data_IF_042986701824
#
_entry.id   IF_042986701824
#
_cell.length_a   1.000
_cell.length_b   1.000
_cell.length_c   1.000
_cell.angle_alpha   90.00
_cell.angle_beta   90.00
_cell.angle_gamma   90.00
#
_symmetry.space_group_name_H-M   'P 1'
#
loop_
_entity.id
_entity.type
_entity.pdbx_description
1 polymer ?
#
# COMPACT_ATOMS: atom_id res chain seq x y z
N UNK A 1 -11.27 -8.61 -5.83
CA UNK A 1 -11.37 -8.18 -4.98
C UNK A 1 -10.21 -6.69 -5.57
N UNK A 2 -10.50 -5.40 -5.13
CA UNK A 2 -9.62 -4.03 -6.21
C UNK A 2 -8.80 -3.87 -5.42
N UNK A 3 -7.69 -2.79 -6.00
CA UNK A 3 -7.05 -2.53 -4.60
C UNK A 3 -7.19 -1.17 -4.52
N UNK A 4 -8.84 -0.87 -4.49
CA UNK A 4 -9.60 0.57 -4.05
C UNK A 4 -10.37 0.07 -3.03
N UNK A 5 -10.47 -1.12 -2.84
CA UNK A 5 -11.14 -1.67 -1.32
C UNK A 5 -12.60 -1.96 -2.14
N UNK A 6 -13.52 -2.36 -1.24
CA UNK A 6 -14.90 -2.97 -1.65
C UNK A 6 -16.13 -2.86 -0.37
N UNK A 7 -17.04 -2.66 -0.87
CA UNK A 7 -18.45 -3.14 0.55
C UNK A 7 -18.06 -4.74 0.66
N UNK A 8 -18.17 -4.40 2.18
CA UNK A 8 -18.02 -5.90 2.65
C UNK A 8 -19.44 -5.36 4.45
N UNK A 9 -19.95 -6.78 4.48
CA UNK A 9 -21.10 -6.79 5.52
C UNK A 9 -21.03 -6.88 6.71
N UNK A 10 -21.13 -6.33 7.82
CA UNK A 10 -20.76 -6.78 9.11
C UNK A 10 -22.28 -7.40 9.65
N UNK A 11 -21.98 -8.81 9.75
CA UNK A 11 -23.25 -9.80 10.43
C UNK A 11 -23.55 -9.37 12.03
N UNK A 12 -25.02 -9.11 12.23
CA UNK A 12 -25.29 -9.12 13.78
C UNK A 12 -26.00 -10.41 13.85
N UNK A 13 -26.39 -11.11 14.40
CA UNK A 13 -27.57 -12.18 13.89
C UNK A 13 -28.95 -11.98 15.41
N UNK A 14 -28.05 -11.69 16.17
CA UNK A 14 -29.04 -10.90 16.74
C UNK A 14 -29.95 -9.82 16.72
N UNK A 15 -29.50 -9.05 15.88
CA UNK A 15 -30.45 -7.85 15.12
C UNK A 15 -31.68 -7.83 14.23
N UNK A 16 -31.80 -9.41 13.88
CA UNK A 16 -33.17 -10.34 13.04
C UNK A 16 -33.14 -9.72 11.91
N UNK A 17 -34.59 -9.15 11.42
CA UNK A 17 -33.92 -8.21 9.91
C UNK A 17 -32.92 -7.07 9.68
N UNK A 18 -32.57 -6.37 10.82
CA UNK A 18 -31.31 -5.17 10.67
C UNK A 18 -29.99 -6.01 10.83
N UNK A 19 -29.91 -7.29 10.47
CA UNK A 19 -28.47 -7.86 10.73
C UNK A 19 -27.32 -7.46 10.11
N UNK A 20 -27.68 -6.97 8.96
CA UNK A 20 -26.40 -6.73 8.04
C UNK A 20 -25.97 -5.27 8.04
N UNK A 21 -25.06 -5.12 8.29
CA UNK A 21 -24.61 -3.46 8.10
C UNK A 21 -23.07 -3.41 7.34
N UNK A 22 -23.61 -2.38 6.49
CA UNK A 22 -22.95 -2.31 5.43
C UNK A 22 -21.51 -1.39 5.89
N UNK A 23 -20.23 -1.81 5.75
CA UNK A 23 -18.88 -1.45 5.96
C UNK A 23 -18.32 -1.14 4.48
N UNK A 24 -16.75 -0.35 4.90
CA UNK A 24 -15.76 -0.34 3.78
C UNK A 24 -14.49 -0.88 3.97
N UNK A 25 -14.21 -1.81 3.12
CA UNK A 25 -12.77 -2.39 3.70
C UNK A 25 -11.74 -1.55 2.61
N UNK A 26 -10.93 -1.25 3.27
CA UNK A 26 -10.17 -0.76 1.73
C UNK A 26 -8.39 -0.90 2.49
N UNK A 27 -7.66 -1.21 1.60
CA UNK A 27 -6.18 -1.56 2.00
C UNK A 27 -5.61 0.02 2.28
N UNK A 28 -4.44 -0.65 3.38
CA UNK A 28 -4.01 0.80 3.92
C UNK A 28 -2.69 1.14 2.34
N UNK A 29 -2.74 2.32 2.46
CA UNK A 29 -1.20 2.79 1.42
C UNK A 29 -0.08 2.53 1.97
N UNK A 30 1.16 1.75 1.18
CA UNK A 30 2.20 1.99 1.36
C UNK A 30 2.99 3.45 1.54
N UNK A 31 3.60 3.40 2.80
CA UNK A 31 4.67 4.94 3.01
C UNK A 31 5.24 4.36 2.48
N UNK A 32 6.27 4.10 1.65
CA UNK A 32 7.19 4.07 0.62
C UNK A 32 7.95 4.80 -0.27
N UNK A 33 6.23 5.20 -0.88
CA UNK A 33 6.51 6.23 -2.08
C UNK A 33 5.13 6.78 -2.25
N UNK A 34 5.20 7.77 -2.03
CA UNK A 34 4.00 8.98 -2.34
C UNK A 34 4.20 10.36 -3.04
N UNK A 35 3.31 11.05 -3.29
CA UNK A 35 2.91 12.30 -3.60
C UNK A 35 2.38 13.31 -2.34
N UNK A 36 2.87 14.33 -2.37
CA UNK A 36 2.12 15.28 -1.37
C UNK A 36 1.79 16.23 -2.04
N UNK A 37 0.45 16.92 -2.52
CA UNK A 37 0.83 18.44 -2.98
C UNK A 37 0.68 19.37 -1.74
N UNK A 38 1.19 20.59 -1.45
CA UNK A 38 1.86 21.35 -0.16
C UNK A 38 0.46 22.21 -0.11
N UNK A 39 -0.88 21.56 0.18
CA UNK A 39 -2.18 22.13 0.74
C UNK A 39 -2.14 22.32 2.07
N UNK A 40 -3.21 23.04 2.87
CA UNK A 40 -2.86 23.46 4.40
C UNK A 40 -3.66 21.92 4.69
N UNK A 41 -4.74 20.63 3.98
CA UNK A 41 -5.01 19.44 4.76
C UNK A 41 -3.78 18.76 4.89
N UNK A 42 -2.95 19.18 3.67
CA UNK A 42 -1.76 18.01 3.82
C UNK A 42 -0.74 18.21 5.13
N UNK A 43 -0.12 19.58 4.99
CA UNK A 43 0.05 20.19 5.93
C UNK A 43 0.25 19.52 7.53
N UNK A 44 -1.48 19.92 7.60
CA UNK A 44 -1.71 19.11 8.73
C UNK A 44 -1.76 17.79 8.87
N UNK A 45 -2.27 16.81 7.88
CA UNK A 45 -1.86 15.87 7.88
C UNK A 45 -0.76 15.18 8.49
N UNK A 46 1.01 15.99 7.85
CA UNK A 46 1.74 15.80 7.41
C UNK A 46 2.15 16.20 9.56
N UNK A 47 1.98 17.06 10.00
CA UNK A 47 2.19 17.96 11.15
C UNK A 47 1.30 16.57 12.39
N UNK A 48 0.53 16.34 12.07
CA UNK A 48 -0.06 15.48 13.27
C UNK A 48 0.37 13.92 13.29
N UNK A 49 0.82 13.69 11.86
CA UNK A 49 1.95 12.25 12.01
C UNK A 49 3.41 12.49 12.55
N UNK A 50 4.11 13.75 12.26
CA UNK A 50 5.27 13.93 12.94
C UNK A 50 5.01 13.89 14.60
N UNK A 51 3.76 14.62 14.72
CA UNK A 51 3.01 14.68 16.29
C UNK A 51 3.51 13.79 16.79
N UNK A 52 2.26 12.24 16.19
CA UNK A 52 2.42 10.76 17.00
C UNK A 52 3.55 10.31 17.00
N UNK A 53 4.19 10.56 15.75
CA UNK A 53 5.65 9.38 15.62
C UNK A 53 6.86 9.90 16.43
N UNK A 54 6.97 11.51 17.06
CA UNK A 54 7.60 12.12 18.01
C UNK A 54 7.42 11.42 19.72
N UNK A 55 6.04 11.02 19.94
CA UNK A 55 5.27 10.88 21.38
C UNK A 55 4.63 9.38 21.44
N UNK A 56 4.86 8.74 20.25
CA UNK A 56 4.16 7.18 20.26
C UNK A 56 5.15 6.31 19.75
N UNK A 57 5.02 5.11 20.45
CA UNK A 57 5.97 3.64 19.86
C UNK A 57 4.90 2.98 18.36
N UNK A 58 4.77 3.92 17.50
CA UNK A 58 4.13 3.38 16.39
C UNK A 58 4.63 3.49 15.39
N UNK A 59 4.31 2.82 13.96
CA UNK A 59 4.36 2.71 12.92
C UNK A 59 4.32 3.48 12.03
N UNK A 60 5.35 4.35 11.11
CA UNK A 60 4.87 5.34 10.11
C UNK A 60 3.77 4.85 9.26
N UNK A 61 3.39 4.06 8.97
CA UNK A 61 2.49 3.27 7.98
C UNK A 61 1.46 3.66 8.42
N UNK A 62 1.25 3.27 9.92
CA UNK A 62 0.10 3.19 10.57
C UNK A 62 -0.73 4.12 11.10
N UNK A 63 0.50 4.90 11.24
CA UNK A 63 0.02 6.70 11.72
C UNK A 63 -0.51 7.09 10.78
N UNK A 64 0.44 6.82 9.34
CA UNK A 64 -0.14 8.15 8.25
C UNK A 64 -1.42 7.72 7.42
N UNK A 65 -1.89 6.28 7.61
CA UNK A 65 -3.25 5.58 7.02
C UNK A 65 -4.20 6.11 8.43
N UNK A 66 -3.84 6.11 9.67
CA UNK A 66 -5.03 6.50 10.54
C UNK A 66 -5.31 7.68 10.53
N UNK A 67 -4.48 8.75 10.16
CA UNK A 67 -4.49 10.10 10.06
C UNK A 67 -5.34 10.29 8.89
N UNK A 68 -4.89 9.57 7.68
CA UNK A 68 -5.51 9.92 6.81
C UNK A 68 -7.28 9.47 6.56
N UNK A 69 -7.40 8.28 7.44
CA UNK A 69 -8.53 7.41 7.36
C UNK A 69 -9.63 7.81 8.29
N UNK A 70 -9.36 8.03 9.59
CA UNK A 70 -10.21 8.72 10.48
C UNK A 70 -11.04 9.70 10.02
N UNK A 71 -12.74 9.34 10.40
CA UNK A 71 -13.38 10.04 10.02
C UNK A 71 -13.31 11.07 11.28
N UNK A 72 -13.89 12.38 10.89
CA UNK A 72 -14.49 13.46 12.20
C UNK A 72 -15.23 12.70 13.35
N UNK A 73 -14.59 12.58 14.66
CA UNK A 73 -15.37 11.84 15.90
C UNK A 73 -15.38 13.30 16.97
N UNK A 74 -15.93 13.16 18.63
CA UNK A 74 -15.78 13.57 19.46
C UNK A 74 -14.09 13.53 19.75
N UNK A 75 -13.57 15.40 19.82
CA UNK A 75 -12.45 15.29 20.42
C UNK A 75 -11.18 15.08 18.90
N UNK A 76 -11.82 14.76 17.79
CA UNK A 76 -11.37 14.65 16.29
C UNK A 76 -11.72 15.54 15.38
N UNK A 77 -11.05 16.13 14.74
CA UNK A 77 -11.54 17.14 13.32
C UNK A 77 -10.86 16.24 12.45
N UNK A 78 -11.60 15.48 11.56
CA UNK A 78 -11.09 14.76 10.53
C UNK A 78 -10.29 15.39 9.21
N UNK A 79 -8.71 14.92 9.07
CA UNK A 79 -8.91 15.67 7.51
C UNK A 79 -9.28 15.95 6.39
N UNK A 80 -9.17 16.64 5.86
CA UNK A 80 -10.43 17.16 4.60
C UNK A 80 -9.24 16.49 3.52
N UNK A 81 -8.26 16.14 4.09
CA UNK A 81 -7.31 15.74 2.52
C UNK A 81 -7.95 15.08 1.32
N UNK A 82 -7.66 15.61 0.32
CA UNK A 82 -8.35 14.22 -1.12
C UNK A 82 -6.88 13.53 -1.11
N UNK A 83 -7.68 12.30 -1.31
CA UNK A 83 -6.70 11.01 -1.82
C UNK A 83 -6.83 10.67 -2.94
N UNK A 84 -5.53 9.97 -3.79
CA UNK A 84 -5.88 9.30 -4.76
C UNK A 84 -4.95 8.06 -4.77
N UNK A 85 -5.49 6.73 -5.30
CA UNK A 85 -4.76 5.55 -5.25
C UNK A 85 -3.95 5.22 -6.60
N UNK A 86 -2.17 5.59 -6.55
CA UNK A 86 -1.34 5.42 -7.51
C UNK A 86 -1.78 3.75 -8.03
N UNK A 87 -1.26 3.75 -9.29
CA UNK A 87 -1.71 2.29 -10.25
C UNK A 87 -0.22 1.66 -9.58
N UNK A 88 -0.60 0.41 -9.24
CA UNK A 88 0.25 -0.81 -8.36
C UNK A 88 0.77 -1.29 -9.63
N UNK A 89 0.51 -1.68 -10.29
CA UNK A 89 1.83 -1.84 -11.88
C UNK A 89 2.68 -1.19 -12.12
N UNK A 90 2.30 0.15 -12.25
CA UNK A 90 3.13 1.23 -12.31
C UNK A 90 3.97 1.99 -11.57
N UNK A 91 3.24 2.10 -10.23
CA UNK A 91 4.03 2.52 -8.76
C UNK A 91 4.34 1.16 -7.92
N UNK A 92 5.26 -0.25 -8.23
CA UNK A 92 4.62 -1.22 -8.08
C UNK A 92 5.58 -1.95 -6.31
N UNK A 93 5.14 -2.32 -5.60
CA UNK A 93 6.03 -2.88 -4.89
C UNK A 93 6.00 -4.26 -4.77
N UNK A 94 7.25 -4.82 -3.89
CA UNK A 94 7.89 -6.29 -4.21
C UNK A 94 7.09 -7.24 -4.17
N UNK A 95 5.90 -6.86 -3.27
CA UNK A 95 5.05 -8.19 -3.30
C UNK A 95 4.25 -8.44 -4.54
N UNK A 96 3.53 -7.43 -5.45
CA UNK A 96 3.59 -7.49 -6.78
C UNK A 96 3.99 -7.88 -7.43
N UNK A 97 5.42 -7.62 -7.48
CA UNK A 97 6.44 -8.38 -8.78
C UNK A 97 6.45 -9.54 -8.10
N UNK A 98 6.61 -9.95 -7.09
CA UNK A 98 7.40 -11.70 -6.35
C UNK A 98 5.72 -12.15 -6.65
N UNK A 99 4.73 -12.33 -6.24
CA UNK A 99 3.97 -12.93 -6.27
C UNK A 99 2.87 -12.47 -7.51
N UNK A 100 2.64 -11.84 -8.49
CA UNK A 100 2.02 -11.48 -9.77
C UNK A 100 2.61 -11.45 -11.07
N UNK A 101 3.17 -10.34 -10.98
CA UNK A 101 3.89 -9.77 -12.21
C UNK A 101 4.89 -11.11 -13.02
N UNK A 102 5.56 -11.53 -11.79
CA UNK A 102 7.03 -12.25 -12.26
C UNK A 102 6.21 -13.72 -13.01
N UNK A 103 5.34 -13.83 -12.32
CA UNK A 103 4.69 -15.58 -12.66
C UNK A 103 3.76 -15.08 -13.97
N UNK A 104 2.87 -14.24 -14.58
CA UNK A 104 2.31 -13.96 -15.94
C UNK A 104 2.94 -13.22 -16.57
N UNK A 105 2.86 -14.16 -17.84
CA UNK A 105 3.65 -14.46 -18.87
C UNK A 105 3.20 -12.77 -19.62
N UNK A 106 2.01 -12.34 -19.88
CA UNK A 106 1.44 -11.05 -20.49
C UNK A 106 1.93 -9.75 -19.63
N UNK A 107 1.75 -10.05 -17.93
CA UNK A 107 1.90 -8.74 -17.62
C UNK A 107 3.63 -8.85 -16.97
N UNK A 108 4.87 -9.58 -17.73
CA UNK A 108 6.22 -9.53 -17.97
C UNK A 108 6.03 -8.98 -18.95
N UNK A 109 5.42 -8.73 -19.99
CA UNK A 109 5.33 -8.54 -21.48
C UNK A 109 5.44 -6.79 -21.40
N UNK A 110 3.96 -6.37 -20.43
CA UNK A 110 3.49 -5.39 -20.58
C UNK A 110 3.49 -4.67 -19.70
N UNK A 111 4.27 -4.59 -18.46
CA UNK A 111 4.12 -4.14 -17.18
C UNK A 111 5.97 -3.59 -16.95
N UNK A 112 6.04 -2.20 -17.38
CA UNK A 112 7.21 -1.89 -17.59
C UNK A 112 7.28 -0.45 -15.47
N UNK A 113 7.45 -0.57 -14.74
CA UNK A 113 6.88 0.07 -13.72
C UNK A 113 7.92 1.49 -13.67
N UNK A 114 7.43 2.58 -13.20
CA UNK A 114 8.26 3.56 -12.70
C UNK A 114 9.39 3.20 -12.05
N UNK A 115 8.51 2.97 -10.43
CA UNK A 115 9.66 2.87 -9.18
C UNK A 115 9.07 1.15 -9.08
N UNK A 116 9.92 0.39 -8.30
CA UNK A 116 9.54 -1.34 -7.75
C UNK A 116 10.13 -0.85 -6.09
N UNK A 117 9.03 -0.91 -5.14
CA UNK A 117 9.59 -0.31 -3.77
C UNK A 117 9.87 -1.69 -3.46
N UNK A 118 11.10 -2.18 -3.03
CA UNK A 118 11.46 -3.59 -2.00
C UNK A 118 11.47 -3.49 -0.57
N UNK A 119 10.28 -3.07 -0.40
CA UNK A 119 9.53 -3.77 1.55
C UNK A 119 9.78 -4.78 2.28
N UNK A 120 9.13 -6.01 1.23
CA UNK A 120 8.55 -7.17 2.12
C UNK A 120 9.55 -8.37 2.39
N UNK A 121 10.47 -7.93 1.77
CA UNK A 121 12.13 -9.09 1.86
C UNK A 121 13.33 -8.31 2.83
N UNK A 122 13.65 -9.44 3.34
CA UNK A 122 14.91 -9.29 4.05
C UNK A 122 15.98 -9.10 3.46
N UNK A 123 16.53 -9.83 2.23
CA UNK A 123 17.39 -9.61 1.31
C UNK A 123 16.94 -8.76 -0.47
N UNK A 124 16.86 -7.38 0.45
CA UNK A 124 16.53 -6.23 -0.39
C UNK A 124 17.56 -6.11 -1.69
N UNK A 125 19.05 -5.92 -1.22
CA UNK A 125 20.11 -5.65 -2.07
C UNK A 125 20.07 -6.94 -3.20
N UNK A 126 20.20 -7.76 -3.37
CA UNK A 126 20.10 -9.05 -3.76
C UNK A 126 18.74 -8.90 -5.09
N UNK A 127 17.76 -9.03 -4.48
CA UNK A 127 16.32 -8.79 -5.14
C UNK A 127 16.54 -7.51 -6.00
N UNK A 128 16.95 -6.61 -5.43
CA UNK A 128 16.89 -4.39 -6.75
C UNK A 128 18.02 -5.04 -7.51
N UNK A 129 18.94 -5.40 -7.16
CA UNK A 129 19.87 -6.02 -8.72
C UNK A 129 19.49 -6.88 -9.22
N UNK A 130 18.53 -8.28 -9.03
CA UNK A 130 17.99 -8.59 -10.40
C UNK A 130 16.44 -8.07 -10.97
N UNK A 131 15.94 -6.92 -10.03
CA UNK A 131 14.79 -6.36 -10.33
C UNK A 131 15.38 -5.30 -11.96
N UNK A 132 16.89 -4.86 -11.23
CA UNK A 132 17.39 -4.20 -12.65
C UNK A 132 17.85 -4.72 -13.69
N UNK A 133 18.15 -6.41 -13.58
CA UNK A 133 18.65 -7.23 -14.66
C UNK A 133 17.45 -7.34 -15.35
N UNK A 134 15.96 -7.55 -14.50
CA UNK A 134 15.20 -7.89 -15.24
C UNK A 134 14.02 -6.24 -16.21
N UNK A 135 14.42 -5.29 -15.95
CA UNK A 135 13.87 -4.45 -16.37
C UNK A 135 14.35 -3.64 -17.05
N UNK A 136 15.98 -3.46 -16.95
CA UNK A 136 16.90 -2.39 -17.58
C UNK A 136 17.66 -3.59 -18.58
N UNK A 137 18.41 -4.57 -17.81
CA UNK A 137 19.15 -5.67 -18.54
C UNK A 137 18.28 -6.53 -19.85
N UNK A 138 17.08 -6.88 -19.32
CA UNK A 138 16.18 -7.72 -20.29
C UNK A 138 16.34 -9.41 -19.84
N UNK A 139 17.07 -9.52 -18.92
CA UNK A 139 17.56 -10.85 -18.33
C UNK A 139 15.73 -11.30 -17.72
N UNK A 140 15.21 -12.16 -18.55
CA UNK A 140 14.32 -12.84 -18.14
C UNK A 140 14.00 -13.80 -17.10
N UNK A 141 15.31 -14.06 -17.25
CA UNK A 141 15.31 -15.05 -15.68
C UNK A 141 15.92 -14.44 -14.50
N UNK A 142 16.43 -13.69 -14.41
CA UNK A 142 17.00 -12.93 -12.84
C UNK A 142 16.18 -12.75 -11.74
N UNK A 143 14.80 -13.01 -11.82
CA UNK A 143 13.82 -13.24 -11.23
C UNK A 143 13.44 -14.53 -10.30
N UNK A 144 14.02 -15.99 -10.46
CA UNK A 144 13.54 -16.97 -11.17
C UNK A 144 13.78 -17.48 -9.56
N UNK A 145 15.38 -17.22 -9.03
CA UNK A 145 15.85 -18.10 -7.76
C UNK A 145 15.17 -17.46 -6.59
N UNK A 146 14.57 -16.53 -6.49
CA UNK A 146 13.77 -15.83 -5.54
C UNK A 146 12.82 -16.33 -4.86
N UNK A 147 12.16 -16.85 -3.70
CA UNK A 147 10.61 -16.74 -3.43
C UNK A 147 10.27 -15.68 -3.41
N UNK A 148 8.44 -16.26 -2.99
CA UNK A 148 7.69 -15.33 -3.27
C UNK A 148 7.93 -13.83 -2.30
N UNK A 149 8.01 -14.99 -0.77
CA UNK A 149 8.01 -14.34 0.21
C UNK A 149 9.62 -13.92 0.75
N UNK A 150 9.44 -14.61 2.28
CA UNK A 150 10.96 -13.90 3.34
C UNK A 150 11.10 -14.91 3.81
N UNK A 151 10.66 -15.98 3.12
CA UNK A 151 10.92 -17.66 3.83
C UNK A 151 11.69 -17.61 3.32
N UNK A 152 12.70 -18.28 4.26
CA UNK A 152 14.14 -18.59 4.46
C UNK A 152 13.94 -20.44 4.36
#
# INVERSE_FOLDING_TARGET
MTAYGYDDVFDEPSMGWARYAHTMRIWVYNSGFFYIRPTIPSIELLDRVAYRLAHETAWDQAVFNEELFFPSHPGYDGLFASRRTMDYYIFMNSKVLFKTVRKDGELRKKVKPVIVHVNYHPDKLPRMRAIVEFYVNGDQEALKSFPDGSEK
#
